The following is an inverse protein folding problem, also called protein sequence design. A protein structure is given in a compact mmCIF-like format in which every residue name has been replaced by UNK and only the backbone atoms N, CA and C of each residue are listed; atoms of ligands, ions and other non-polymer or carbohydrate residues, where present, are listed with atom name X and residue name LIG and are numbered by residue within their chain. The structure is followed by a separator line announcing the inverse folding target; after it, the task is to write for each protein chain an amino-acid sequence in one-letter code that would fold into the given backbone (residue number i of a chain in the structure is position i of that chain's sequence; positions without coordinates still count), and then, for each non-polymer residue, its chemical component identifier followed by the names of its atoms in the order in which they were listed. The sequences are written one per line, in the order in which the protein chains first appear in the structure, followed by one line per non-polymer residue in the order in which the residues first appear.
data_IF_313905331970
#
_entry.id   IF_313905331970
#
_cell.length_a   1.000
_cell.length_b   1.000
_cell.length_c   1.000
_cell.angle_alpha   90.00
_cell.angle_beta   90.00
_cell.angle_gamma   90.00
#
_symmetry.space_group_name_H-M   'P 1'
#
loop_
_entity.id
_entity.type
_entity.pdbx_description
1 polymer ?
#
# COMPACT_ATOMS: atom_id res chain seq x y z
N UNK A 1 9.02 49.79 38.56
CA UNK A 1 10.00 49.05 38.58
C UNK A 1 9.62 47.57 38.32
N UNK A 2 9.79 48.01 36.68
CA UNK A 2 9.24 46.57 35.68
C UNK A 2 10.58 45.48 35.59
N UNK A 3 10.15 44.16 35.74
CA UNK A 3 11.08 43.15 35.20
C UNK A 3 10.59 42.92 33.83
N UNK A 4 11.82 43.09 33.02
CA UNK A 4 11.24 42.11 31.52
C UNK A 4 12.12 40.92 31.48
N UNK A 5 11.17 39.71 31.67
CA UNK A 5 11.78 38.33 31.28
C UNK A 5 12.09 38.29 30.03
N UNK A 6 12.83 38.20 29.45
CA UNK A 6 13.53 37.70 27.92
C UNK A 6 12.94 36.08 28.06
N UNK A 7 11.98 35.91 27.22
CA UNK A 7 12.23 34.46 26.55
C UNK A 7 13.13 34.13 25.68
N UNK A 8 14.48 32.97 25.77
CA UNK A 8 15.10 33.03 24.88
C UNK A 8 14.29 31.67 24.10
N UNK A 9 13.70 31.70 22.68
CA UNK A 9 13.93 30.50 21.94
C UNK A 9 14.94 30.01 21.48
N UNK A 10 15.44 28.65 22.00
CA UNK A 10 16.55 28.24 21.23
C UNK A 10 15.62 27.81 20.14
N UNK A 11 16.38 28.19 19.16
CA UNK A 11 16.14 27.68 17.54
C UNK A 11 17.48 26.18 17.52
N UNK A 12 17.10 24.94 17.44
CA UNK A 12 17.54 23.75 17.21
C UNK A 12 17.74 23.74 15.78
N UNK A 13 19.00 24.32 14.97
CA UNK A 13 19.20 24.01 14.05
C UNK A 13 19.51 22.28 13.86
N UNK A 14 18.53 21.68 13.08
CA UNK A 14 19.02 20.56 12.68
C UNK A 14 19.83 20.40 12.08
N UNK A 15 21.31 19.57 11.28
CA UNK A 15 22.22 20.08 10.47
C UNK A 15 21.88 18.42 9.93
N UNK A 16 21.27 18.43 8.46
CA UNK A 16 20.75 17.13 7.76
C UNK A 16 22.76 17.22 7.21
N UNK A 17 23.03 16.28 7.25
CA UNK A 17 24.70 15.48 6.77
C UNK A 17 23.66 15.20 5.28
N UNK A 18 23.98 15.81 4.04
CA UNK A 18 23.98 15.33 2.96
C UNK A 18 25.21 14.98 2.61
N UNK A 19 24.89 13.48 2.77
CA UNK A 19 25.84 12.49 2.18
C UNK A 19 25.44 12.32 0.62
N UNK A 20 26.26 13.22 -0.16
CA UNK A 20 25.98 12.78 -1.87
C UNK A 20 27.22 11.43 -1.94
N UNK A 21 26.04 10.34 -1.49
CA UNK A 21 26.62 8.77 -2.53
C UNK A 21 26.04 8.77 -3.69
N UNK A 22 27.12 8.76 -4.74
CA UNK A 22 26.88 8.30 -6.29
C UNK A 22 25.70 7.34 -6.11
N UNK A 23 25.57 7.47 -7.47
CA UNK A 23 24.18 6.35 -7.45
C UNK A 23 24.49 5.02 -6.86
N UNK A 24 23.98 4.36 -6.14
CA UNK A 24 24.27 3.16 -5.89
C UNK A 24 22.97 2.03 -5.81
N UNK A 25 22.90 1.38 -6.36
CA UNK A 25 22.03 -0.01 -6.66
C UNK A 25 21.50 -0.21 -4.75
N UNK A 26 21.98 -0.20 -3.70
CA UNK A 26 21.33 -0.63 -2.71
C UNK A 26 20.91 -0.14 -1.53
N UNK A 27 19.63 0.60 -1.55
CA UNK A 27 18.82 0.93 -0.41
C UNK A 27 18.84 0.59 0.84
N UNK A 28 18.74 1.21 2.06
CA UNK A 28 17.89 0.43 3.39
C UNK A 28 17.08 1.59 3.80
N UNK A 29 16.11 1.64 4.38
CA UNK A 29 15.38 2.38 5.17
C UNK A 29 14.78 1.59 6.29
N UNK A 30 14.45 1.84 7.68
CA UNK A 30 14.54 1.41 8.67
C UNK A 30 13.23 1.81 9.56
N UNK A 31 12.78 1.51 10.18
CA UNK A 31 11.76 1.96 11.53
C UNK A 31 12.05 3.06 12.05
N UNK A 32 11.62 3.94 12.95
CA UNK A 32 11.98 4.90 14.24
C UNK A 32 11.88 4.08 15.04
N UNK A 33 11.80 3.17 15.34
CA UNK A 33 12.38 2.15 16.81
C UNK A 33 13.50 1.09 16.41
N UNK A 34 13.74 1.06 14.89
CA UNK A 34 14.92 0.42 14.20
C UNK A 34 14.37 -1.37 13.99
N UNK A 35 13.45 -1.63 14.35
CA UNK A 35 12.55 -3.27 14.71
C UNK A 35 12.35 -3.59 13.35
N UNK A 36 11.80 -2.77 12.54
CA UNK A 36 11.36 -3.37 11.16
C UNK A 36 12.59 -2.37 10.19
N UNK A 37 12.91 -2.97 8.98
CA UNK A 37 13.30 -2.83 8.00
C UNK A 37 13.29 -2.79 6.76
N UNK A 38 13.91 -2.50 5.43
CA UNK A 38 13.12 -2.10 4.23
C UNK A 38 14.52 -2.46 3.77
N UNK A 39 14.45 -3.15 2.67
CA UNK A 39 15.55 -3.16 1.74
C UNK A 39 15.75 -2.96 0.28
N UNK A 40 16.27 -2.26 -0.39
CA UNK A 40 15.81 -1.79 -2.06
C UNK A 40 16.83 -2.04 -2.76
N UNK A 41 16.58 -2.86 -4.11
CA UNK A 41 17.52 -2.92 -4.65
C UNK A 41 16.92 -2.17 -6.29
N UNK A 42 17.62 -1.55 -6.48
CA UNK A 42 18.05 -0.79 -7.84
C UNK A 42 18.70 -1.31 -8.52
N UNK A 43 18.44 -1.89 -9.48
CA UNK A 43 19.26 -3.16 -10.57
C UNK A 43 18.18 -3.26 -12.40
N UNK A 44 18.49 -5.06 -12.23
CA UNK A 44 17.78 -5.15 -13.57
C UNK A 44 16.39 -5.18 -13.66
N UNK A 45 15.87 -5.55 -12.20
CA UNK A 45 14.78 -5.37 -11.91
C UNK A 45 14.78 -4.35 -10.20
N UNK A 46 13.54 -3.51 -10.46
CA UNK A 46 13.46 -2.76 -9.14
C UNK A 46 13.08 -3.76 -8.01
N UNK A 47 13.41 -3.95 -6.91
CA UNK A 47 13.01 -5.07 -6.00
C UNK A 47 13.37 -4.91 -4.73
N UNK A 48 12.48 -5.38 -3.22
CA UNK A 48 12.08 -5.00 -2.02
C UNK A 48 12.10 -6.00 -1.13
N UNK A 49 13.32 -6.00 -0.41
CA UNK A 49 12.83 -6.73 1.32
C UNK A 49 12.60 -6.23 2.20
N UNK A 50 11.87 -6.94 3.47
CA UNK A 50 11.32 -6.52 4.69
C UNK A 50 11.97 -7.57 6.06
N UNK A 51 13.09 -7.09 6.73
CA UNK A 51 13.15 -7.96 7.47
C UNK A 51 12.28 -7.11 9.20
N UNK A 52 11.90 -8.03 9.96
CA UNK A 52 11.88 -7.67 11.50
C UNK A 52 12.47 -8.27 12.56
N UNK A 53 13.10 -7.65 13.46
CA UNK A 53 13.95 -7.73 14.19
C UNK A 53 15.38 -8.92 13.42
N UNK A 54 15.67 -8.47 12.26
CA UNK A 54 16.49 -9.26 11.78
C UNK A 54 16.12 -10.38 11.28
N UNK A 55 14.70 -10.87 11.41
CA UNK A 55 14.16 -11.96 10.72
C UNK A 55 14.17 -11.61 9.60
N UNK A 56 14.05 -12.43 8.65
CA UNK A 56 13.36 -11.82 6.62
C UNK A 56 11.77 -12.37 6.85
N UNK A 57 10.82 -11.11 6.51
CA UNK A 57 9.86 -11.22 6.49
C UNK A 57 9.14 -11.46 4.60
N UNK A 58 9.84 -10.82 3.89
CA UNK A 58 9.99 -10.67 2.35
C UNK A 58 11.09 -10.90 1.90
N UNK A 59 11.82 -11.87 1.00
CA UNK A 59 12.37 -12.22 -0.25
C UNK A 59 12.53 -11.11 -1.01
N UNK A 60 13.28 -10.54 -1.65
CA UNK A 60 13.41 -10.07 -3.10
C UNK A 60 11.85 -9.86 -3.83
N UNK A 61 11.26 -9.13 -3.56
CA UNK A 61 9.52 -8.70 -4.30
C UNK A 61 9.73 -7.53 -5.68
N UNK A 62 9.66 -7.82 -6.73
CA UNK A 62 9.54 -6.73 -7.35
C UNK A 62 8.51 -5.53 -7.59
N UNK A 63 8.89 -4.13 -7.98
CA UNK A 63 7.78 -3.78 -7.95
C UNK A 63 7.93 -2.67 -9.71
N UNK A 64 6.85 -2.55 -9.83
CA UNK A 64 6.88 -1.72 -11.35
C UNK A 64 5.69 -1.41 -11.99
N UNK A 65 5.37 -0.78 -12.99
CA UNK A 65 4.40 -0.19 -14.28
C UNK A 65 5.00 -0.99 -15.49
N UNK A 66 3.76 -1.40 -16.11
CA UNK A 66 3.90 -1.34 -17.60
C UNK A 66 2.65 -0.78 -18.12
N UNK A 67 3.41 -0.18 -19.18
CA UNK A 67 1.88 1.08 -19.79
C UNK A 67 1.64 0.09 -21.50
N UNK A 68 1.02 0.46 -21.95
CA UNK A 68 0.43 0.31 -23.02
C UNK A 68 1.15 -0.03 -24.37
N UNK A 69 1.87 1.89 -24.32
CA UNK A 69 2.40 2.15 -25.14
C UNK A 69 4.05 0.85 -25.07
N UNK A 70 4.33 0.28 -24.29
CA UNK A 70 5.28 -0.88 -23.75
C UNK A 70 6.49 -0.07 -23.06
N UNK A 71 6.57 0.91 -22.32
CA UNK A 71 6.89 1.42 -21.57
C UNK A 71 7.09 0.48 -20.12
N UNK A 72 7.98 0.09 -19.83
CA UNK A 72 7.73 -0.86 -18.17
C UNK A 72 8.82 0.18 -17.66
N UNK A 73 8.32 0.59 -16.13
CA UNK A 73 8.86 1.11 -14.94
C UNK A 73 9.12 -0.03 -13.90
N UNK A 74 10.47 -0.32 -13.09
CA UNK A 74 10.95 -0.83 -12.42
C UNK A 74 11.91 -1.61 -13.52
N UNK A 75 11.91 -2.31 -14.11
CA UNK A 75 13.45 -2.54 -15.38
C UNK A 75 13.93 -1.77 -15.79
N UNK A 76 15.65 -2.42 -15.44
CA UNK A 76 16.94 -1.26 -15.61
C UNK A 76 16.63 -0.60 -15.02
N UNK A 77 16.31 -0.35 -13.62
CA UNK A 77 16.41 0.98 -12.90
C UNK A 77 17.76 1.86 -12.06
N UNK A 78 17.48 2.64 -12.94
CA UNK A 78 18.33 3.76 -12.50
C UNK A 78 18.24 4.69 -11.49
N UNK A 79 18.51 4.86 -10.19
CA UNK A 79 18.21 5.89 -9.34
C UNK A 79 19.09 7.58 -9.70
N UNK A 80 18.31 8.24 -9.67
CA UNK A 80 18.99 9.63 -10.04
C UNK A 80 18.67 10.53 -8.79
N UNK A 81 18.20 10.19 -7.83
CA UNK A 81 17.91 10.78 -6.45
C UNK A 81 17.17 9.93 -5.48
N UNK A 82 18.35 10.14 -4.60
CA UNK A 82 17.81 9.43 -3.24
C UNK A 82 17.49 10.25 -2.15
N UNK A 83 16.17 10.50 -1.80
CA UNK A 83 15.30 11.82 -0.74
C UNK A 83 15.29 10.60 0.83
N UNK A 84 15.92 11.13 1.85
CA UNK A 84 15.43 10.25 3.01
C UNK A 84 14.91 11.52 3.89
N UNK A 85 13.74 11.51 4.89
CA UNK A 85 12.91 11.87 6.15
C UNK A 85 12.61 11.38 6.95
N UNK A 86 12.72 12.18 7.65
CA UNK A 86 12.05 11.21 9.36
C UNK A 86 10.92 12.42 9.57
N UNK A 87 9.54 12.22 10.00
CA UNK A 87 8.44 12.39 9.68
C UNK A 87 7.59 12.13 11.20
N UNK A 88 7.32 12.82 12.10
CA UNK A 88 6.66 12.71 13.57
C UNK A 88 5.46 13.90 13.65
N UNK A 89 4.08 13.51 13.61
CA UNK A 89 3.10 14.26 13.17
C UNK A 89 1.97 14.07 13.63
N UNK A 90 1.01 15.14 14.63
CA UNK A 90 -0.12 14.47 14.87
C UNK A 90 -1.14 14.62 13.68
N UNK A 91 -1.84 13.58 13.75
CA UNK A 91 -3.23 13.62 13.03
C UNK A 91 -4.11 13.92 13.33
N UNK A 92 -5.60 14.67 13.20
CA UNK A 92 -6.67 14.94 13.48
C UNK A 92 -7.61 14.23 13.00
N UNK A 93 -8.26 12.97 13.50
CA UNK A 93 -9.07 11.75 12.68
C UNK A 93 -10.37 11.80 13.21
N UNK A 94 -11.46 12.88 13.15
CA UNK A 94 -12.48 13.04 13.72
C UNK A 94 -13.95 11.95 13.89
N UNK A 95 -13.61 11.41 12.58
CA UNK A 95 -14.25 9.90 12.41
C UNK A 95 -13.63 8.49 12.54
N UNK A 96 -12.10 8.59 12.99
CA UNK A 96 -12.06 7.20 13.11
C UNK A 96 -12.10 6.63 14.83
N UNK A 97 -11.51 5.65 15.05
CA UNK A 97 -11.63 4.97 16.09
C UNK A 97 -11.08 5.95 17.23
N UNK A 98 -9.84 7.04 17.05
CA UNK A 98 -9.31 7.69 17.62
C UNK A 98 -8.91 9.48 17.46
N UNK A 99 -9.39 10.08 18.07
CA UNK A 99 -9.90 11.44 17.70
C UNK A 99 -8.32 11.56 16.82
N UNK A 100 -7.19 11.02 17.56
CA UNK A 100 -6.08 12.12 17.29
C UNK A 100 -4.88 10.65 16.96
N UNK A 101 -4.33 10.38 16.15
CA UNK A 101 -3.19 9.97 16.85
C UNK A 101 -1.69 10.26 16.19
N UNK A 102 -0.79 9.78 16.04
CA UNK A 102 1.29 10.29 16.04
C UNK A 102 1.42 9.29 14.77
N UNK A 103 1.76 10.29 13.66
CA UNK A 103 2.39 9.35 12.39
C UNK A 103 3.61 9.67 12.87
N UNK A 104 4.25 8.70 13.01
CA UNK A 104 5.79 8.54 13.01
C UNK A 104 6.44 7.93 11.94
N UNK A 105 7.35 8.00 11.05
CA UNK A 105 8.05 7.22 10.28
C UNK A 105 9.36 7.56 9.70
N UNK A 106 9.82 6.39 9.15
CA UNK A 106 11.48 7.09 8.18
C UNK A 106 10.59 7.39 6.43
N UNK A 107 11.06 7.56 5.57
CA UNK A 107 10.57 7.96 4.09
C UNK A 107 12.35 7.73 3.52
N UNK A 108 11.86 6.66 2.48
CA UNK A 108 12.78 7.26 1.30
C UNK A 108 12.58 6.97 0.11
N UNK A 109 12.89 8.33 -0.84
CA UNK A 109 12.32 8.56 -1.84
C UNK A 109 13.21 8.39 -3.17
N UNK A 110 13.04 7.91 -3.70
CA UNK A 110 13.96 7.41 -5.00
C UNK A 110 13.39 7.39 -6.41
N UNK A 111 14.24 8.90 -7.18
CA UNK A 111 13.66 9.32 -8.37
C UNK A 111 14.59 8.20 -9.24
N UNK A 112 13.68 8.10 -10.48
CA UNK A 112 14.58 7.22 -11.27
C UNK A 112 14.55 7.90 -12.26
N UNK A 113 15.56 7.28 -13.61
CA UNK A 113 15.95 7.95 -15.31
C UNK A 113 14.15 6.98 -15.64
N UNK A 114 13.48 8.03 -16.57
CA UNK A 114 12.44 7.47 -17.05
C UNK A 114 11.05 8.35 -16.37
N UNK A 115 11.20 9.29 -15.37
CA UNK A 115 10.31 10.25 -15.13
C UNK A 115 9.20 9.61 -13.60
N UNK A 116 9.69 8.67 -13.40
CA UNK A 116 9.00 8.16 -12.17
C UNK A 116 9.97 7.96 -10.83
N UNK A 117 9.11 7.85 -9.63
CA UNK A 117 9.69 7.46 -8.36
C UNK A 117 9.38 6.75 -7.63
N UNK A 118 9.96 6.27 -6.61
CA UNK A 118 9.14 5.32 -5.51
C UNK A 118 9.24 5.44 -4.08
N UNK A 119 7.91 6.11 -3.39
CA UNK A 119 8.54 6.05 -2.28
C UNK A 119 7.83 5.16 -1.11
N UNK A 120 9.12 4.68 -0.20
CA UNK A 120 8.85 3.96 1.06
C UNK A 120 8.53 4.75 2.19
N UNK A 121 7.58 4.21 3.04
CA UNK A 121 7.46 4.69 4.18
C UNK A 121 7.84 3.51 5.69
N UNK A 122 8.41 3.69 6.30
CA UNK A 122 9.04 2.75 7.31
C UNK A 122 8.14 3.31 8.57
N UNK A 123 7.12 2.50 9.38
CA UNK A 123 6.62 2.64 11.03
C UNK A 123 7.05 2.06 11.29
N UNK A 124 7.15 2.02 13.04
CA UNK A 124 7.35 0.49 13.48
C UNK A 124 6.22 -0.73 13.76
N UNK A 125 4.92 0.21 13.06
CA UNK A 125 3.58 -1.04 13.43
C UNK A 125 3.76 -1.49 11.22
N UNK A 126 4.81 -0.93 10.27
CA UNK A 126 4.72 -1.92 8.87
C UNK A 126 5.49 -1.11 8.27
N UNK A 127 5.36 -1.32 6.40
CA UNK A 127 6.16 -0.52 5.89
C UNK A 127 4.79 0.01 4.86
N UNK A 128 5.16 0.75 3.80
CA UNK A 128 4.20 1.04 2.80
C UNK A 128 5.16 1.15 1.80
N UNK A 129 4.59 1.16 0.36
CA UNK A 129 5.37 1.79 -0.52
C UNK A 129 4.65 2.32 -1.89
N UNK A 130 4.59 3.40 -2.56
CA UNK A 130 3.60 3.48 -3.83
C UNK A 130 4.79 4.21 -4.85
N UNK A 131 4.31 3.81 -6.28
CA UNK A 131 5.04 4.38 -7.24
C UNK A 131 4.18 6.21 -7.52
N UNK A 132 4.68 7.12 -7.95
CA UNK A 132 4.31 8.27 -8.26
C UNK A 132 5.22 8.09 -9.63
N UNK A 133 4.31 8.91 -10.95
CA UNK A 133 4.84 9.32 -12.48
C UNK A 133 4.75 10.82 -12.27
N UNK A 134 5.78 11.20 -13.23
CA UNK A 134 5.99 12.28 -13.63
C UNK A 134 6.05 12.66 -15.43
N UNK A 135 4.98 11.45 -16.23
CA UNK A 135 5.22 11.80 -17.42
C UNK A 135 4.05 12.41 -18.42
N UNK A 136 4.15 12.91 -19.39
CA UNK A 136 3.42 14.21 -19.77
C UNK A 136 1.83 12.89 -20.30
N UNK A 137 1.42 13.68 -19.77
CA UNK A 137 -0.62 13.46 -21.09
C UNK A 137 -1.07 12.38 -20.56
N UNK A 138 -2.50 12.14 -20.77
CA UNK A 138 -3.00 10.72 -20.09
C UNK A 138 -2.25 8.90 -20.85
N UNK A 139 -2.06 8.36 -19.61
CA UNK A 139 -1.28 6.91 -19.87
C UNK A 139 -2.33 6.12 -19.41
N UNK A 140 -1.96 4.79 -20.49
CA UNK A 140 -2.99 3.55 -20.47
C UNK A 140 -1.88 2.36 -19.42
N UNK A 141 -2.34 2.23 -18.18
CA UNK A 141 -1.56 1.27 -17.64
C UNK A 141 -2.24 -0.10 -18.07
N UNK A 142 -1.34 -0.85 -18.56
CA UNK A 142 -1.66 -2.21 -19.04
C UNK A 142 -1.54 -3.48 -17.84
N UNK A 143 -0.54 -3.26 -16.83
CA UNK A 143 -0.55 -3.88 -15.55
C UNK A 143 0.41 -3.37 -14.38
N UNK A 144 0.48 -3.91 -13.22
CA UNK A 144 1.03 -3.78 -12.35
C UNK A 144 2.14 -4.59 -11.39
N UNK A 145 3.04 -4.52 -11.48
CA UNK A 145 4.25 -5.80 -10.88
C UNK A 145 3.78 -5.23 -9.69
N UNK A 146 3.25 -6.14 -8.43
CA UNK A 146 3.31 -6.02 -6.66
C UNK A 146 3.85 -7.06 -5.99
N UNK A 147 4.57 -7.39 -5.91
CA UNK A 147 5.40 -9.04 -5.54
C UNK A 147 4.91 -8.82 -3.84
N UNK A 148 5.31 -10.10 -3.41
CA UNK A 148 4.94 -10.16 -1.98
C UNK A 148 5.90 -11.85 -1.98
N UNK A 149 7.18 -11.67 -2.07
CA UNK A 149 7.33 -13.40 -1.46
C UNK A 149 8.08 -13.70 -0.15
N UNK A 150 7.53 -13.98 0.21
CA UNK A 150 7.34 -14.58 2.04
C UNK A 150 8.46 -15.25 1.97
N UNK A 151 9.53 -14.75 2.84
CA UNK A 151 10.24 -16.05 3.57
C UNK A 151 10.10 -16.99 4.34
N UNK A 152 10.05 -18.14 3.22
CA UNK A 152 9.29 -19.58 4.10
C UNK A 152 7.83 -19.65 3.49
N UNK A 153 7.27 -20.28 4.05
CA UNK A 153 5.52 -20.81 4.24
C UNK A 153 4.96 -20.36 5.21
N UNK A 154 4.42 -19.16 5.30
CA UNK A 154 3.59 -18.86 6.22
C UNK A 154 2.39 -19.39 6.39
N UNK A 155 1.54 -19.25 7.29
CA UNK A 155 0.05 -19.71 7.57
C UNK A 155 -0.72 -18.77 7.36
N UNK A 156 -1.35 -18.75 6.44
CA UNK A 156 -2.17 -17.60 5.51
C UNK A 156 -3.59 -17.98 6.02
N UNK A 157 -4.32 -16.38 6.53
CA UNK A 157 -5.98 -16.43 6.26
C UNK A 157 -5.63 -15.98 4.61
N UNK A 158 -6.90 -16.77 4.04
CA UNK A 158 -7.18 -16.32 2.90
C UNK A 158 -8.67 -16.07 2.94
N UNK A 159 -9.32 -15.16 2.07
CA UNK A 159 -10.73 -15.18 1.81
C UNK A 159 -10.52 -15.20 -0.16
N UNK A 160 -11.04 -16.29 -0.72
CA UNK A 160 -11.21 -16.01 -1.63
C UNK A 160 -12.65 -15.20 -2.79
N UNK A 161 -12.52 -15.24 -3.93
CA UNK A 161 -13.51 -14.30 -4.47
C UNK A 161 -13.80 -15.26 -5.90
N UNK A 162 -14.76 -15.05 -6.15
CA UNK A 162 -15.78 -16.02 -7.50
C UNK A 162 -15.58 -14.78 -8.69
N UNK A 163 -14.17 -14.44 -8.87
CA UNK A 163 -13.60 -13.54 -9.83
C UNK A 163 -13.27 -12.20 -9.31
N UNK A 164 -13.58 -11.14 -10.38
CA UNK A 164 -13.21 -10.33 -10.27
C UNK A 164 -14.79 -8.92 -10.15
N UNK A 165 -15.56 -9.95 -10.00
CA UNK A 165 -16.79 -8.63 -9.69
C UNK A 165 -17.65 -9.17 -9.37
N UNK A 166 -17.54 -9.24 -8.00
CA UNK A 166 -19.04 -9.64 -7.45
C UNK A 166 -19.12 -9.22 -5.54
N UNK A 167 -19.53 -9.17 -4.88
CA UNK A 167 -20.29 -8.59 -3.32
C UNK A 167 -19.06 -9.10 -2.15
N UNK A 168 -17.71 -9.67 -2.55
CA UNK A 168 -16.53 -9.89 -2.18
C UNK A 168 -17.16 -10.29 -0.44
N UNK A 169 -18.15 -11.40 -0.03
CA UNK A 169 -18.31 -12.03 1.21
C UNK A 169 -18.47 -13.15 1.08
N UNK A 170 -16.58 -13.62 1.55
CA UNK A 170 -16.04 -15.07 1.22
C UNK A 170 -15.65 -14.85 2.96
N UNK A 171 -15.76 -16.15 3.47
CA UNK A 171 -15.07 -16.66 4.81
C UNK A 171 -13.46 -16.69 4.73
N UNK A 172 -13.09 -16.48 5.64
CA UNK A 172 -11.42 -16.77 5.95
C UNK A 172 -11.20 -18.12 5.80
N UNK A 173 -10.35 -18.82 5.12
CA UNK A 173 -9.95 -20.47 5.02
C UNK A 173 -8.48 -19.95 5.52
N UNK A 174 -8.11 -21.12 6.79
CA UNK A 174 -6.50 -21.64 6.86
C UNK A 174 -6.08 -22.28 5.89
N UNK A 175 -4.34 -21.76 5.30
CA UNK A 175 -3.78 -22.79 4.60
C UNK A 175 -2.44 -21.97 4.98
N UNK A 176 -2.04 -23.10 3.91
CA UNK A 176 -0.05 -22.62 3.55
C UNK A 176 0.39 -21.97 2.79
N UNK A 177 0.80 -20.90 2.77
CA UNK A 177 1.34 -20.39 1.62
C UNK A 177 1.70 -21.11 0.16
N UNK A 178 2.26 -22.42 -0.03
CA UNK A 178 2.61 -23.58 -0.70
C UNK A 178 1.25 -24.20 -1.15
N UNK A 179 0.08 -23.90 -0.61
CA UNK A 179 -1.18 -24.63 -0.69
C UNK A 179 -2.42 -23.78 -1.19
N UNK A 180 -1.58 -22.81 -1.28
CA UNK A 180 -2.75 -21.14 -1.49
C UNK A 180 -3.43 -21.88 -3.02
N UNK A 181 -4.63 -22.01 -3.80
CA UNK A 181 -4.64 -22.33 -4.83
C UNK A 181 -4.80 -21.31 -5.99
N UNK A 182 -4.44 -21.40 -7.12
CA UNK A 182 -4.81 -20.54 -8.46
C UNK A 182 -5.74 -20.18 -8.63
N UNK A 183 -7.03 -21.14 -8.38
CA UNK A 183 -8.14 -20.76 -9.30
C UNK A 183 -9.12 -19.75 -9.33
N UNK A 184 -9.26 -19.09 -7.72
CA UNK A 184 -9.43 -17.56 -7.48
C UNK A 184 -8.80 -16.81 -7.26
N UNK A 185 -9.18 -15.63 -7.12
CA UNK A 185 -8.57 -14.29 -6.77
C UNK A 185 -8.50 -14.55 -4.84
N UNK A 186 -7.91 -13.99 -4.19
CA UNK A 186 -7.20 -13.56 -3.21
C UNK A 186 -7.87 -12.44 -2.53
N UNK A 187 -8.69 -11.67 -1.80
CA UNK A 187 -9.18 -11.09 -1.36
C UNK A 187 -7.84 -10.32 -0.26
N UNK A 188 -8.39 -9.08 -0.33
CA UNK A 188 -7.36 -7.60 1.00
C UNK A 188 -8.39 -7.83 1.91
N UNK A 189 -7.67 -7.73 3.22
CA UNK A 189 -6.79 -7.99 3.88
C UNK A 189 -6.25 -9.41 4.02
N UNK A 190 -5.03 -9.78 3.19
CA UNK A 190 -4.09 -11.32 3.82
C UNK A 190 -3.79 -11.20 4.74
N UNK A 191 -3.71 -12.02 5.56
CA UNK A 191 -3.24 -12.31 7.13
C UNK A 191 -2.47 -13.52 6.72
N UNK A 192 -0.76 -13.42 7.36
CA UNK A 192 0.22 -14.16 7.46
C UNK A 192 0.70 -13.91 8.51
N UNK A 193 0.93 -15.66 9.05
CA UNK A 193 1.53 -15.90 10.17
C UNK A 193 2.95 -16.61 9.96
N UNK A 194 4.07 -15.28 10.14
CA UNK A 194 5.62 -15.63 9.88
C UNK A 194 6.36 -15.77 10.62
N UNK A 195 6.01 -16.58 11.77
CA UNK A 195 6.53 -17.13 12.79
C UNK A 195 7.24 -16.27 13.78
N UNK A 196 8.17 -16.31 13.75
CA UNK A 196 9.74 -15.27 14.53
C UNK A 196 9.46 -13.75 13.87
N UNK A 197 8.86 -13.84 13.03
CA UNK A 197 9.04 -12.72 12.10
C UNK A 197 7.45 -12.05 12.45
N UNK A 198 6.68 -12.77 12.91
CA UNK A 198 5.31 -12.08 13.67
C UNK A 198 3.94 -12.10 12.42
N UNK A 199 3.69 -11.14 12.45
CA UNK A 199 2.15 -11.59 11.82
C UNK A 199 1.72 -10.14 11.18
N UNK A 200 1.71 -10.59 9.73
CA UNK A 200 1.66 -9.55 8.45
C UNK A 200 0.45 -9.62 8.35
N UNK A 201 0.04 -8.33 7.55
CA UNK A 201 -1.62 -8.22 6.89
C UNK A 201 -1.00 -7.28 5.43
N UNK A 202 -1.21 -8.13 4.46
CA UNK A 202 -1.07 -7.63 3.51
C UNK A 202 -2.21 -7.08 2.91
N UNK A 203 -2.16 -5.51 2.62
CA UNK A 203 -3.08 -3.53 2.12
C UNK A 203 -3.10 -3.04 1.67
N UNK A 204 -3.72 -2.36 1.26
CA UNK A 204 -3.41 -1.57 0.15
C UNK A 204 -4.35 0.08 0.94
N UNK A 205 -4.17 1.48 0.33
CA UNK A 205 -4.57 2.41 0.37
C UNK A 205 -4.19 3.33 -0.30
N UNK A 206 -5.27 4.94 -0.45
CA UNK A 206 -5.32 5.37 -1.32
C UNK A 206 -5.95 5.19 -2.58
N UNK A 207 -6.76 4.65 -2.74
CA UNK A 207 -7.14 3.64 -4.09
C UNK A 207 -8.31 5.21 -4.98
N UNK A 208 -7.60 5.76 -5.36
CA UNK A 208 -8.23 6.84 -6.20
C UNK A 208 -8.02 6.62 -7.85
N UNK A 209 -9.61 6.33 -8.26
CA UNK A 209 -8.92 6.22 -9.84
C UNK A 209 -7.92 5.18 -10.66
N UNK A 210 -7.76 4.13 -9.68
CA UNK A 210 -7.14 2.96 -9.83
C UNK A 210 -8.39 1.76 -9.29
N UNK A 211 -8.02 0.37 -10.22
CA UNK A 211 -8.47 -0.77 -9.47
C UNK A 211 -7.97 -1.22 -8.03
N UNK A 212 -8.66 -2.09 -7.35
CA UNK A 212 -8.23 -2.52 -5.89
C UNK A 212 -6.97 -3.93 -6.39
N UNK A 213 -6.55 -4.03 -5.98
CA UNK A 213 -5.10 -5.41 -5.97
C UNK A 213 -6.32 -6.22 -5.10
N UNK A 214 -6.31 -7.80 -5.83
CA UNK A 214 -6.39 -8.90 -5.43
C UNK A 214 -4.81 -9.48 -5.56
N UNK A 215 -4.73 -10.69 -4.50
CA UNK A 215 -3.65 -11.40 -4.89
C UNK A 215 -3.91 -12.77 -5.51
N UNK A 216 -2.64 -13.18 -6.06
CA UNK A 216 -2.44 -14.82 -6.68
C UNK A 216 -1.14 -15.23 -6.71
N UNK A 217 -0.93 -16.27 -6.47
CA UNK A 217 0.07 -17.11 -5.96
C UNK A 217 1.21 -16.78 -7.18
N UNK A 218 2.23 -16.90 -6.86
CA UNK A 218 3.62 -16.94 -7.39
C UNK A 218 4.59 -17.45 -7.36
N UNK A 219 5.77 -17.92 -8.57
CA UNK A 219 6.56 -18.76 -8.18
C UNK A 219 7.85 -18.56 -6.71
N UNK A 220 7.80 -16.92 -6.71
CA UNK A 220 8.34 -16.59 -4.82
C UNK A 220 7.66 -16.50 -3.76
N UNK A 221 5.71 -16.36 -4.37
CA UNK A 221 5.14 -16.11 -3.31
C UNK A 221 3.66 -15.88 -3.56
N UNK A 222 3.44 -14.03 -4.01
CA UNK A 222 2.44 -13.79 -4.13
C UNK A 222 2.38 -12.44 -4.72
N UNK A 223 1.51 -12.44 -5.82
CA UNK A 223 1.49 -11.07 -6.45
C UNK A 223 0.15 -10.79 -6.56
N UNK A 224 -0.03 -9.08 -7.01
CA UNK A 224 -0.69 -8.34 -7.57
C UNK A 224 -1.52 -8.83 -8.59
N UNK A 225 -3.20 -8.65 -8.76
CA UNK A 225 -3.92 -9.31 -9.66
C UNK A 225 -5.52 -7.97 -10.22
N UNK A 226 -4.91 -6.94 -10.68
CA UNK A 226 -5.96 -6.50 -11.05
C UNK A 226 -6.85 -6.47 -11.64
N UNK A 227 -8.19 -6.59 -11.73
CA UNK A 227 -9.34 -6.40 -12.53
C UNK A 227 -9.30 -5.47 -13.91
N UNK A 228 -9.15 -5.43 -15.18
CA UNK A 228 -9.05 -4.74 -16.40
C UNK A 228 -10.45 -4.14 -16.20
N UNK A 229 -10.22 -2.58 -17.11
CA UNK A 229 -11.10 -1.57 -17.15
C UNK A 229 -12.78 -2.45 -17.65
N UNK A 230 -13.62 -2.61 -17.32
CA UNK A 230 -14.69 -2.91 -18.22
C UNK A 230 -14.98 -2.44 -19.45
N UNK A 231 -14.95 -3.27 -20.99
CA UNK A 231 -15.34 -2.60 -21.89
C UNK A 231 -16.86 -3.30 -22.59
N UNK A 232 -17.65 -4.06 -22.16
CA UNK A 232 -18.91 -3.58 -22.11
C UNK A 232 -19.95 -4.70 -20.99
N UNK A 233 -20.95 -4.31 -20.33
CA UNK A 233 -21.81 -4.35 -19.18
C UNK A 233 -23.10 -4.80 -19.70
N UNK A 234 -23.95 -5.41 -19.03
CA UNK A 234 -24.98 -6.07 -19.17
C UNK A 234 -26.42 -5.75 -17.74
N UNK A 235 -27.08 -5.69 -18.06
CA UNK A 235 -28.06 -5.97 -16.97
C UNK A 235 -28.28 -7.09 -16.67
N UNK A 236 -28.30 -7.41 -15.29
CA UNK A 236 -28.49 -8.54 -14.67
C UNK A 236 -30.38 -9.07 -14.27
N UNK A 237 -31.07 -9.64 -15.41
CA UNK A 237 -32.34 -9.60 -14.99
C UNK A 237 -32.70 -9.65 -13.85
N UNK A 238 -32.32 -10.27 -12.80
CA UNK A 238 -33.07 -10.87 -11.21
C UNK A 238 -32.95 -9.47 -10.72
N UNK A 239 -31.69 -8.93 -10.88
CA UNK A 239 -30.86 -8.49 -9.29
C UNK A 239 -30.73 -7.03 -9.88
N UNK A 240 -31.23 -6.59 -10.90
CA UNK A 240 -31.30 -5.14 -11.68
C UNK A 240 -29.81 -4.54 -11.12
N UNK A 241 -28.56 -5.29 -11.54
CA UNK A 241 -26.99 -5.10 -11.24
C UNK A 241 -26.46 -5.33 -12.81
N UNK A 242 -25.72 -4.23 -12.61
CA UNK A 242 -24.67 -4.02 -14.05
C UNK A 242 -23.90 -5.51 -13.51
N UNK A 243 -24.23 -6.30 -14.23
CA UNK A 243 -22.70 -6.78 -14.89
C UNK A 243 -21.46 -7.07 -15.49
N UNK A 244 -20.34 -6.73 -15.48
CA UNK A 244 -19.19 -6.67 -16.70
C UNK A 244 -19.49 -8.24 -17.98
N UNK A 245 -19.60 -7.74 -18.82
CA UNK A 245 -19.41 -8.75 -20.22
C UNK A 245 -17.97 -8.98 -20.52
N UNK A 246 -17.61 -8.14 -21.05
CA UNK A 246 -16.42 -7.95 -21.76
C UNK A 246 -15.16 -6.62 -20.93
N UNK A 247 -13.75 -7.24 -21.06
CA UNK A 247 -13.40 -6.48 -20.58
C UNK A 247 -11.73 -6.02 -21.39
N UNK A 248 -11.33 -4.57 -21.48
CA UNK A 248 -10.46 -4.10 -22.02
C UNK A 248 -9.07 -4.72 -21.75
N UNK A 249 -7.80 -5.18 -22.53
CA UNK A 249 -6.81 -5.50 -22.21
C UNK A 249 -5.43 -4.37 -21.35
N UNK A 250 -6.49 -3.27 -20.48
CA UNK A 250 -5.71 -2.47 -19.62
C UNK A 250 -6.58 -2.33 -18.04
N UNK A 251 -5.81 -1.97 -17.42
CA UNK A 251 -6.00 -2.11 -16.03
C UNK A 251 -6.34 -0.45 -15.62
N UNK A 252 -6.51 0.50 -15.93
CA UNK A 252 -6.26 2.49 -16.16
C UNK A 252 -6.35 2.70 -16.87
N UNK A 253 -6.85 4.19 -17.20
CA UNK A 253 -6.51 4.81 -17.80
C UNK A 253 -6.37 6.19 -16.82
N UNK A 254 -5.07 7.04 -16.68
CA UNK A 254 -4.85 8.12 -15.42
C UNK A 254 -3.98 9.12 -16.10
N UNK A 255 -3.54 10.16 -15.59
CA UNK A 255 -2.88 11.45 -15.58
C UNK A 255 -1.19 10.46 -16.26
N UNK A 256 -0.63 11.22 -16.66
CA UNK A 256 0.83 10.75 -16.24
C UNK A 256 1.40 10.96 -15.38
N UNK A 257 0.80 12.26 -14.94
CA UNK A 257 1.39 12.85 -13.43
C UNK A 257 0.43 12.82 -12.53
N UNK A 258 0.92 11.67 -11.83
CA UNK A 258 0.09 10.99 -10.26
C UNK A 258 1.07 10.32 -9.04
N UNK A 259 0.05 9.99 -8.02
CA UNK A 259 0.24 8.63 -6.97
C UNK A 259 -0.15 8.02 -7.42
N UNK A 260 0.41 6.62 -7.16
CA UNK A 260 -0.38 4.97 -7.17
C UNK A 260 -0.48 4.46 -6.02
N UNK A 261 -1.90 3.92 -5.37
CA UNK A 261 -1.73 3.60 -4.15
C UNK A 261 -0.60 2.71 -3.67
N UNK A 262 -1.28 3.37 -2.35
CA UNK A 262 0.01 2.06 -1.55
C UNK A 262 -0.15 0.93 -0.83
N UNK A 263 0.98 0.20 -1.54
CA UNK A 263 1.06 -0.93 -0.95
C UNK A 263 1.50 -1.41 0.38
N UNK A 264 0.54 -1.51 1.19
CA UNK A 264 1.20 -1.62 2.91
C UNK A 264 1.35 -3.78 2.65
N UNK A 265 2.22 -3.26 4.04
CA UNK A 265 2.28 -4.49 4.85
C UNK A 265 2.38 -4.02 6.09
N UNK A 266 1.35 -4.48 6.72
CA UNK A 266 1.11 -4.04 8.27
C UNK A 266 1.95 -4.93 8.74
N UNK A 267 2.67 -4.79 9.86
CA UNK A 267 3.57 -6.12 10.88
C UNK A 267 3.45 -5.72 12.03
N UNK A 268 3.29 -6.92 13.28
CA UNK A 268 2.99 -7.10 14.56
C UNK A 268 3.43 -8.38 14.86
N UNK A 269 3.92 -7.84 15.97
CA UNK A 269 4.40 -9.54 16.82
C UNK A 269 3.64 -10.01 17.20
N UNK A 270 2.42 -9.27 17.69
CA UNK A 270 1.20 -10.32 18.20
C UNK A 270 -0.38 -9.84 17.76
N UNK A 271 -0.71 -10.87 17.78
CA UNK A 271 -2.47 -11.06 16.67
C UNK A 271 -2.89 -9.66 17.41
N UNK A 272 -2.92 -9.31 18.81
CA UNK A 272 -3.87 -8.83 19.24
C UNK A 272 -3.20 -7.15 18.47
N UNK A 273 -2.28 -6.89 17.93
CA UNK A 273 -2.02 -5.65 17.46
C UNK A 273 -2.65 -5.13 16.79
N UNK A 274 -2.75 -6.22 15.78
CA UNK A 274 -3.06 -6.54 14.19
C UNK A 274 -4.77 -5.09 13.83
N UNK A 275 -5.17 -5.58 14.82
CA UNK A 275 -6.52 -4.59 15.13
C UNK A 275 -6.91 -3.22 14.72
N UNK A 276 -5.72 -2.97 15.71
CA UNK A 276 -5.26 -1.62 16.02
C UNK A 276 -3.93 -0.98 15.43
N UNK A 277 -4.07 -1.86 14.10
CA UNK A 277 -2.99 -1.00 13.52
C UNK A 277 -3.39 0.28 12.86
N UNK A 278 -2.75 1.27 12.58
CA UNK A 278 -3.15 2.64 11.62
C UNK A 278 -3.35 3.27 10.39
N UNK A 279 -2.10 1.68 9.96
CA UNK A 279 -1.18 2.45 8.66
C UNK A 279 -2.43 2.66 7.54
N UNK A 280 -3.47 2.10 7.19
CA UNK A 280 -4.30 2.37 6.30
C UNK A 280 -4.59 3.99 6.36
N UNK A 281 -4.98 3.99 7.07
CA UNK A 281 -5.43 5.35 7.23
C UNK A 281 -4.57 6.35 7.34
N UNK A 282 -3.42 6.17 7.95
CA UNK A 282 -2.11 7.38 7.92
C UNK A 282 -1.64 7.54 6.47
N UNK A 283 -1.95 6.17 5.86
CA UNK A 283 -1.29 6.59 4.65
C UNK A 283 -2.19 6.76 3.23
N UNK A 284 -3.70 6.86 3.93
CA UNK A 284 -5.03 7.34 2.74
C UNK A 284 -4.42 8.78 2.90
N UNK A 285 -5.18 9.43 1.52
CA UNK A 285 -4.90 10.56 1.41
C UNK A 285 -5.79 11.78 2.58
N UNK A 286 -5.53 13.00 2.70
CA UNK A 286 -6.20 13.71 3.93
C UNK A 286 -7.13 14.43 3.19
N UNK A 287 -8.29 14.84 4.28
CA UNK A 287 -9.86 14.86 4.46
C UNK A 287 -10.00 16.11 3.20
N UNK A 288 -10.37 16.50 2.29
CA UNK A 288 -10.81 17.33 1.49
C UNK A 288 -12.36 17.95 1.22
N UNK A 289 -12.98 16.93 2.33
CA UNK A 289 -14.30 17.76 2.34
C UNK A 289 -14.64 19.31 2.87
N UNK A 290 -13.71 19.32 4.08
CA UNK A 290 -14.01 20.90 4.48
C UNK A 290 -14.65 20.69 5.36
N UNK A 291 -15.56 21.55 5.93
CA UNK A 291 -16.42 21.09 7.13
C UNK A 291 -17.26 20.28 6.44
N UNK A 292 -16.73 19.11 7.79
CA UNK A 292 -17.39 17.92 8.14
C UNK A 292 -18.42 17.98 9.53
N UNK A 293 -18.69 19.07 10.13
CA UNK A 293 -19.30 18.83 10.97
C UNK A 293 -21.05 18.24 11.02
N UNK A 294 -21.65 18.33 9.81
CA UNK A 294 -22.68 17.98 9.71
C UNK A 294 -22.97 16.12 9.80
N UNK A 295 -21.33 16.01 9.74
CA UNK A 295 -21.41 14.15 9.72
C UNK A 295 -21.06 14.09 11.32
N UNK A 296 -22.53 13.51 11.54
CA UNK A 296 -22.66 12.60 13.21
C UNK A 296 -22.50 11.05 13.40
N UNK A 297 -21.26 10.75 13.17
CA UNK A 297 -20.78 9.15 13.86
C UNK A 297 -22.41 8.51 14.80
N UNK A 298 -22.86 7.33 14.56
CA UNK A 298 -23.89 6.93 15.24
C UNK A 298 -23.83 5.28 15.17
N UNK A 299 -25.29 5.29 15.88
CA UNK A 299 -25.71 3.15 15.09
C UNK A 299 -26.74 3.60 14.34
N UNK A 300 -26.57 2.93 13.55
CA UNK A 300 -27.82 3.27 12.41
C UNK A 300 -28.68 1.62 12.52
N UNK A 301 -29.66 1.45 12.66
CA UNK A 301 -30.67 0.18 11.99
C UNK A 301 -30.86 0.36 10.61
N UNK A 302 -30.38 -0.63 10.09
CA UNK A 302 -30.45 -1.31 8.96
C UNK A 302 -31.17 -1.73 8.42
N UNK A 303 -32.56 -1.73 7.86
CA UNK A 303 -33.46 -2.84 7.38
C UNK A 303 -33.63 -2.10 5.94
N UNK A 304 -33.24 -3.92 5.43
CA UNK A 304 -32.91 -3.96 4.38
C UNK A 304 -34.73 -4.67 4.12
N UNK A 305 -35.44 -3.67 3.42
CA UNK A 305 -37.08 -3.56 4.16
C UNK A 305 -37.69 -4.97 2.49
N UNK A 306 -38.77 -5.29 3.02
CA UNK A 306 -39.82 -5.69 1.90
C UNK A 306 -39.95 -4.01 1.40
N UNK A 307 -39.50 -3.92 0.10
CA UNK A 307 -40.20 -2.85 -0.51
C UNK A 307 -42.00 -3.55 -0.63
N UNK A 308 -42.96 -2.99 -0.04
CA UNK A 308 -43.88 -3.04 -0.46
C UNK A 308 -44.27 -2.42 -1.73
N UNK A 309 -44.81 -2.97 -2.44
CA UNK A 309 -45.50 -2.52 -3.68
C UNK A 309 -46.73 -2.15 -3.42
#
# INVERSE_FOLDING_TARGET
MNLFRCFAISFALSFAAACSSGPGTDFKVASPDGTLCVGIRAADSLTYTVTRHGTPVLQPSAIGLHFADGTVLGRGAKVTDARRETVERVVEAPFYRQARFTEHYNQLRLTFEGGYAVTFRVFDQGCAYRIETHLPGERTVAGEVAEFNFAGDPGLFAAYSDGLCNAYQSQYEKCRLSALGTEKPVLLPLAADCGAAGRVLVCEADLEAYPGMFLTPSAGGLRGLFAAVPDSCYLHERRCQEKVATRHDYIARVEGTRTYPWRILAVADEDRELPTNDLVYALAAENRIGDCSWVKPGKVAWEIGRAHV
#
